data_IF_967795093003
#
_entry.id   IF_967795093003
#
_cell.length_a   1.000
_cell.length_b   1.000
_cell.length_c   1.000
_cell.angle_alpha   90.00
_cell.angle_beta   90.00
_cell.angle_gamma   90.00
#
_symmetry.space_group_name_H-M   'P 1'
#
loop_
_entity.id
_entity.type
_entity.pdbx_description
1 polymer ?
#
# COMPACT_ATOMS: atom_id res chain seq x y z
N UNK A 1 -18.58 -5.69 -24.78
CA UNK A 1 -17.21 -5.73 -23.63
C UNK A 1 -16.11 -4.74 -24.43
N UNK A 2 -15.57 -3.59 -24.58
CA UNK A 2 -14.12 -3.29 -24.94
C UNK A 2 -13.46 -3.36 -24.40
N UNK A 3 -12.27 -4.47 -24.88
CA UNK A 3 -10.70 -4.58 -24.22
C UNK A 3 -10.50 -3.40 -24.00
N UNK A 4 -10.01 -2.86 -22.97
CA UNK A 4 -9.29 -2.02 -22.94
C UNK A 4 -7.68 -2.51 -23.62
N UNK A 5 -6.99 -1.83 -24.50
CA UNK A 5 -5.87 -1.48 -25.27
C UNK A 5 -5.28 -1.37 -24.49
N UNK A 6 -4.03 -2.13 -24.08
CA UNK A 6 -3.26 -1.50 -23.39
C UNK A 6 -2.02 -0.89 -24.53
N UNK A 7 -2.01 0.01 -23.90
CA UNK A 7 -1.17 1.63 -25.37
C UNK A 7 0.14 0.95 -25.54
N UNK A 8 0.54 0.35 -26.80
CA UNK A 8 2.08 0.50 -27.28
C UNK A 8 2.83 1.18 -26.71
N UNK A 9 3.07 2.42 -25.78
CA UNK A 9 3.51 3.11 -25.74
C UNK A 9 3.96 2.73 -23.77
N UNK A 10 3.05 2.43 -23.53
CA UNK A 10 2.97 1.63 -21.65
C UNK A 10 3.92 0.49 -22.09
N UNK A 11 3.54 -0.66 -22.78
CA UNK A 11 3.98 -1.33 -23.08
C UNK A 11 5.56 -1.50 -23.44
N UNK A 12 6.18 -0.54 -24.32
CA UNK A 12 7.87 0.15 -24.44
C UNK A 12 7.95 0.28 -23.18
N UNK A 13 7.81 1.45 -22.25
CA UNK A 13 8.15 1.78 -21.55
C UNK A 13 8.20 0.80 -19.98
N UNK A 14 7.40 -0.26 -20.33
CA UNK A 14 7.82 -1.84 -19.22
C UNK A 14 8.87 -2.23 -19.22
N UNK A 15 8.71 -2.33 -20.73
CA UNK A 15 9.52 -3.56 -21.29
C UNK A 15 11.12 -2.47 -21.08
N UNK A 16 11.25 -1.53 -20.81
CA UNK A 16 12.94 -0.65 -20.34
C UNK A 16 12.85 -0.32 -19.25
N UNK A 17 11.94 -0.74 -18.19
CA UNK A 17 12.08 -0.46 -16.93
C UNK A 17 12.80 -1.40 -16.05
N UNK A 18 13.95 -1.03 -15.96
CA UNK A 18 14.66 -2.01 -14.98
C UNK A 18 14.22 -2.55 -13.45
N UNK A 19 13.17 -1.73 -12.84
CA UNK A 19 12.61 -2.61 -11.91
C UNK A 19 11.66 -3.86 -12.39
N UNK A 20 11.17 -3.41 -12.97
CA UNK A 20 10.39 -4.61 -13.96
C UNK A 20 11.09 -5.89 -14.33
N UNK A 21 11.89 -5.54 -14.82
CA UNK A 21 13.42 -6.55 -15.13
C UNK A 21 13.75 -7.59 -13.73
N UNK A 22 14.01 -6.68 -13.48
CA UNK A 22 14.86 -7.14 -11.96
C UNK A 22 13.86 -7.80 -10.80
N UNK A 23 12.32 -7.17 -10.44
CA UNK A 23 11.39 -7.96 -10.45
C UNK A 23 10.75 -9.33 -10.63
N UNK A 24 10.74 -9.89 -12.18
CA UNK A 24 10.68 -11.00 -12.66
C UNK A 24 11.75 -11.87 -12.39
N UNK A 25 13.56 -11.08 -12.28
CA UNK A 25 14.81 -12.08 -11.78
C UNK A 25 14.46 -12.51 -10.19
N UNK A 26 14.23 -11.90 -9.69
CA UNK A 26 14.10 -12.27 -8.19
C UNK A 26 12.87 -13.13 -7.73
N UNK A 27 11.97 -12.99 -8.90
CA UNK A 27 10.72 -14.00 -8.74
C UNK A 27 9.67 -12.96 -7.75
N UNK A 28 9.80 -11.75 -7.82
CA UNK A 28 8.32 -10.87 -7.32
C UNK A 28 7.44 -10.42 -8.61
N UNK A 29 6.07 -10.14 -7.99
CA UNK A 29 4.61 -10.32 -8.53
C UNK A 29 5.11 -8.81 -9.58
N UNK A 30 5.63 -7.94 -8.96
CA UNK A 30 5.71 -6.43 -9.37
C UNK A 30 6.74 -5.83 -9.20
N UNK A 31 7.02 -4.67 -9.91
CA UNK A 31 8.15 -3.88 -9.32
C UNK A 31 7.60 -2.81 -8.20
N UNK A 32 6.40 -2.87 -7.79
CA UNK A 32 5.75 -2.13 -6.53
C UNK A 32 6.86 -2.51 -5.29
N UNK A 33 7.34 -4.09 -5.11
CA UNK A 33 8.25 -4.63 -3.96
C UNK A 33 9.33 -3.36 -3.74
N UNK A 34 9.81 -3.08 -4.52
CA UNK A 34 10.99 -2.13 -4.47
C UNK A 34 10.69 -0.69 -3.64
N UNK A 35 9.42 -0.29 -3.74
CA UNK A 35 8.80 1.19 -3.26
C UNK A 35 9.19 0.39 -1.33
N UNK A 36 8.07 -0.88 -1.05
CA UNK A 36 8.32 -1.00 0.01
C UNK A 36 9.52 -1.51 0.87
N UNK A 37 10.47 -1.84 -0.45
CA UNK A 37 11.96 -2.30 0.51
C UNK A 37 12.17 -1.12 0.83
N UNK A 38 12.66 -0.06 0.06
CA UNK A 38 13.37 1.41 0.17
C UNK A 38 12.79 1.97 1.63
N UNK A 39 11.50 2.19 1.58
CA UNK A 39 10.71 2.15 2.72
C UNK A 39 11.21 1.70 3.92
N UNK A 40 11.04 0.26 4.10
CA UNK A 40 11.73 -0.63 5.14
C UNK A 40 12.76 -0.11 5.40
N UNK A 41 13.82 -0.32 4.55
CA UNK A 41 15.37 0.37 4.39
C UNK A 41 15.96 1.82 5.35
N UNK A 42 15.15 2.46 4.75
CA UNK A 42 14.91 3.86 5.81
C UNK A 42 14.38 4.00 7.12
N UNK A 43 13.26 3.52 7.13
CA UNK A 43 12.35 3.59 8.50
C UNK A 43 12.22 2.85 9.03
N UNK A 44 12.20 1.80 8.86
CA UNK A 44 12.66 0.33 9.47
C UNK A 44 10.73 0.18 10.21
N UNK A 45 9.55 0.16 9.28
CA UNK A 45 8.58 -0.06 9.53
C UNK A 45 7.95 -1.33 9.84
N UNK A 46 8.46 -2.55 9.78
CA UNK A 46 8.33 -4.06 9.76
C UNK A 46 9.34 -4.67 10.10
N UNK A 47 9.34 -5.16 11.68
CA UNK A 47 9.92 -5.97 12.48
C UNK A 47 8.79 -7.93 12.40
N UNK A 48 9.90 -8.70 12.79
CA UNK A 48 9.25 -9.70 13.02
C UNK A 48 8.32 -9.91 13.91
N UNK A 49 7.66 -10.89 14.19
CA UNK A 49 5.94 -10.95 15.38
C UNK A 49 5.08 -9.96 15.11
N UNK A 50 5.37 -9.02 14.03
CA UNK A 50 4.39 -8.00 13.56
C UNK A 50 2.88 -8.49 13.39
N UNK A 51 1.85 -7.89 13.45
CA UNK A 51 0.18 -7.90 12.81
C UNK A 51 -0.05 -6.86 11.83
N UNK A 52 0.11 -7.60 10.85
CA UNK A 52 -0.01 -6.24 9.43
C UNK A 52 -0.86 -6.90 8.79
N UNK A 53 -2.00 -5.12 7.97
CA UNK A 53 -2.97 -5.08 7.27
C UNK A 53 -2.13 -4.56 5.89
N UNK A 54 -1.88 -4.98 4.70
CA UNK A 54 -1.72 -5.17 3.12
C UNK A 54 -3.24 -4.53 2.33
N UNK A 55 -3.43 -2.99 2.37
CA UNK A 55 -4.64 -2.44 1.77
C UNK A 55 -4.78 -2.40 0.16
N UNK A 56 -5.09 -3.00 -0.89
CA UNK A 56 -4.90 -2.89 -2.12
C UNK A 56 -3.78 -3.80 -2.17
N UNK A 57 -3.84 -4.89 -1.85
CA UNK A 57 -2.02 -5.88 -2.35
C UNK A 57 -2.35 -6.28 -3.49
N UNK A 58 -3.22 -6.51 -4.51
CA UNK A 58 -3.25 -6.88 -5.61
C UNK A 58 -2.20 -6.54 -6.19
N UNK A 59 -0.90 -7.05 -6.80
CA UNK A 59 -0.87 -8.26 -7.22
C UNK A 59 -0.41 -9.15 -6.42
N UNK A 60 -0.05 -8.75 -5.18
CA UNK A 60 0.22 -9.65 -3.60
C UNK A 60 2.24 -8.81 -3.59
N UNK A 61 2.83 -8.27 -4.65
CA UNK A 61 4.10 -8.02 -4.05
C UNK A 61 4.87 -7.50 -2.55
N UNK A 62 3.52 -6.45 -1.80
CA UNK A 62 4.19 -6.16 -1.09
C UNK A 62 3.83 -7.36 0.22
N UNK A 63 2.84 -7.85 0.16
CA UNK A 63 2.83 -8.98 0.79
C UNK A 63 3.56 -10.15 0.90
N UNK A 64 3.95 -10.88 -0.47
CA UNK A 64 5.00 -11.66 -1.22
C UNK A 64 6.24 -11.16 -0.53
N UNK A 65 6.64 -9.81 -0.36
CA UNK A 65 8.04 -9.17 0.50
C UNK A 65 7.68 -9.39 1.95
N UNK A 66 6.97 -9.31 2.60
CA UNK A 66 6.86 -9.72 4.22
C UNK A 66 7.03 -10.67 4.02
N UNK A 67 6.13 -11.89 3.75
CA UNK A 67 6.31 -13.18 3.84
C UNK A 67 7.36 -13.86 3.88
N UNK A 68 7.89 -13.07 2.96
CA UNK A 68 9.70 -14.17 2.38
C UNK A 68 10.50 -13.25 3.63
N UNK A 69 10.44 -12.40 4.08
CA UNK A 69 11.42 -11.34 4.60
C UNK A 69 11.57 -11.25 6.09
N UNK A 70 9.88 -11.55 6.91
CA UNK A 70 10.10 -11.56 8.17
C UNK A 70 9.30 -12.87 8.79
N UNK A 71 9.82 -13.12 10.36
CA UNK A 71 9.10 -14.49 10.72
C UNK A 71 8.24 -13.88 12.03
N UNK A 72 6.85 -15.07 11.75
CA UNK A 72 6.11 -14.65 12.78
C UNK A 72 5.07 -13.56 12.69
N UNK A 73 4.99 -13.28 11.28
CA UNK A 73 4.19 -12.03 11.04
C UNK A 73 2.75 -12.92 10.98
N UNK A 74 1.72 -11.89 11.46
CA UNK A 74 0.54 -12.43 10.78
C UNK A 74 -0.10 -11.03 9.92
N UNK A 75 -0.02 -11.72 8.44
CA UNK A 75 -0.60 -10.57 7.64
C UNK A 75 -2.06 -10.87 7.03
N UNK A 76 -3.16 -10.16 7.12
CA UNK A 76 -4.10 -10.13 6.04
C UNK A 76 -4.00 -9.04 4.76
N UNK A 77 -3.82 -9.63 3.94
CA UNK A 77 -3.93 -8.86 2.39
C UNK A 77 -5.01 -8.16 1.91
N UNK A 78 -5.49 -7.35 1.44
CA UNK A 78 -7.31 -7.13 0.94
C UNK A 78 -7.38 -6.42 -0.71
N UNK A 79 -7.63 -7.02 -1.33
CA UNK A 79 -7.93 -6.65 -2.92
C UNK A 79 -9.41 -6.69 -3.37
N UNK A 80 -9.77 -6.07 -4.16
CA UNK A 80 -10.81 -6.24 -4.70
C UNK A 80 -10.76 -7.46 -6.13
N UNK A 81 -9.69 -7.36 -6.12
CA UNK A 81 -8.95 -8.70 -6.83
C UNK A 81 -8.82 -9.81 -6.48
N UNK A 82 -9.15 -10.84 -7.01
CA UNK A 82 -8.56 -12.15 -6.28
C UNK A 82 -6.69 -11.88 -6.58
N UNK A 83 -6.54 -12.68 -5.24
CA UNK A 83 -4.56 -12.94 -5.13
C UNK A 83 -4.45 -14.42 -5.65
N UNK A 84 -3.24 -14.66 -6.12
CA UNK A 84 -2.86 -15.99 -6.29
C UNK A 84 -2.14 -15.88 -4.73
N UNK A 85 -2.07 -17.63 -4.49
CA UNK A 85 -2.20 -17.96 -3.36
C UNK A 85 -0.74 -17.43 -2.52
N UNK A 86 -0.38 -16.40 -1.06
CA UNK A 86 1.06 -16.76 -0.60
C UNK A 86 0.94 -17.16 0.38
N UNK A 87 2.39 -17.50 0.75
CA UNK A 87 2.61 -18.35 2.07
C UNK A 87 2.04 -17.36 3.44
N UNK A 88 1.59 -18.13 4.62
CA UNK A 88 1.14 -17.09 5.38
C UNK A 88 0.27 -15.91 5.26
N UNK A 89 0.32 -15.73 3.81
CA UNK A 89 -0.79 -14.69 4.24
C UNK A 89 -2.98 -15.23 4.01
N UNK A 90 -3.34 -14.56 5.21
CA UNK A 90 -4.98 -14.59 4.79
C UNK A 90 -5.18 -13.22 3.26
N UNK A 91 -5.79 -13.70 2.53
CA UNK A 91 -6.20 -12.67 1.69
C UNK A 91 -7.62 -12.79 1.87
N UNK A 92 -8.14 -11.72 1.95
CA UNK A 92 -9.74 -11.00 1.54
C UNK A 92 -10.06 -11.08 0.48
N UNK A 93 -11.14 -11.05 -0.33
CA UNK A 93 -12.00 -10.37 -1.70
C UNK A 93 -13.07 -9.38 -1.12
N UNK A 94 -12.11 -7.80 -1.36
CA UNK A 94 -13.70 -7.29 -1.08
C UNK A 94 -13.41 -5.60 -0.96
N UNK A 95 -14.14 -5.15 -0.55
CA UNK A 95 -13.42 -3.63 -0.33
C UNK A 95 -13.34 -3.07 0.88
N UNK A 96 -12.28 -2.72 1.22
CA UNK A 96 -12.07 -2.25 2.70
C UNK A 96 -12.65 -1.43 2.94
N UNK A 97 -13.54 -0.48 2.04
CA UNK A 97 -14.41 0.87 2.42
C UNK A 97 -15.66 0.33 3.23
N UNK A 98 -15.80 -0.64 2.76
CA UNK A 98 -17.15 -1.17 3.10
C UNK A 98 -17.02 -2.16 4.94
N UNK A 99 -18.22 -1.72 5.92
CA UNK A 99 -17.68 -2.00 7.23
C UNK A 99 -17.43 -3.27 7.36
N UNK A 100 -18.44 -4.08 6.12
CA UNK A 100 -18.59 -5.64 6.34
C UNK A 100 -17.17 -6.56 5.92
N UNK A 101 -16.44 -5.75 5.33
CA UNK A 101 -14.98 -6.01 4.63
C UNK A 101 -13.88 -5.43 5.86
N UNK A 102 -14.05 -4.40 6.79
CA UNK A 102 -13.26 -4.03 7.77
C UNK A 102 -13.92 -4.94 9.06
N UNK A 103 -14.93 -5.31 9.15
CA UNK A 103 -15.35 -6.38 10.30
C UNK A 103 -14.39 -7.83 10.54
N UNK A 104 -14.20 -8.33 9.13
CA UNK A 104 -13.70 -9.35 8.30
C UNK A 104 -12.20 -9.24 8.15
N UNK A 105 -11.25 -8.17 7.97
CA UNK A 105 -10.10 -7.54 8.44
C UNK A 105 -10.08 -7.94 10.17
N UNK A 106 -11.00 -7.66 11.19
CA UNK A 106 -10.72 -7.14 12.31
C UNK A 106 -10.53 -8.13 12.87
N UNK A 107 -11.71 -9.48 12.53
CA UNK A 107 -11.53 -10.67 13.20
C UNK A 107 -10.25 -11.61 12.48
N UNK A 108 -9.59 -11.34 12.08
CA UNK A 108 -8.56 -12.29 11.82
C UNK A 108 -7.09 -11.85 12.90
N UNK A 109 -7.47 -10.78 13.79
CA UNK A 109 -6.41 -10.35 14.61
C UNK A 109 -7.49 -10.38 15.99
N UNK A 110 -6.43 -10.86 17.32
CA UNK A 110 -7.13 -10.97 18.34
C UNK A 110 -6.64 -9.43 18.99
N UNK A 111 -5.75 -8.65 18.60
CA UNK A 111 -5.31 -7.62 19.32
C UNK A 111 -5.97 -6.36 18.34
N UNK A 112 -5.38 -5.25 18.56
CA UNK A 112 -4.94 -4.13 17.83
C UNK A 112 -3.46 -4.45 16.66
N UNK A 113 -3.49 -3.96 16.03
CA UNK A 113 -2.23 -4.58 14.70
C UNK A 113 -1.21 -3.49 15.18
N UNK A 114 -0.39 -3.91 14.47
CA UNK A 114 1.14 -3.07 14.42
C UNK A 114 1.77 -2.12 13.37
N UNK A 115 1.04 -2.09 11.83
CA UNK A 115 1.37 -1.86 10.32
C UNK A 115 0.08 -1.84 9.78
N UNK A 116 -0.44 -1.07 9.34
CA UNK A 116 -0.91 -0.71 7.87
C UNK A 116 -0.44 -0.26 6.88
N UNK A 117 -0.15 -0.77 5.88
CA UNK A 117 0.45 -0.47 4.42
C UNK A 117 -0.36 -0.69 3.23
N UNK A 118 -0.25 0.48 2.79
CA UNK A 118 -1.00 0.66 1.67
C UNK A 118 -0.38 1.11 0.16
N UNK A 119 -0.51 0.38 -1.04
CA UNK A 119 -0.01 1.07 -2.40
C UNK A 119 -1.49 1.31 -3.44
N UNK A 120 -2.42 1.49 -2.81
CA UNK A 120 -3.75 1.27 -3.60
C UNK A 120 -3.23 2.83 -4.73
N UNK A 121 -4.33 2.43 -6.17
CA UNK A 121 -4.03 3.35 -6.59
C UNK A 121 -5.35 3.04 -7.35
N UNK A 122 -6.36 4.04 -7.89
CA UNK A 122 -7.30 4.13 -8.92
C UNK A 122 -6.94 3.57 -9.97
N UNK A 123 -7.87 2.97 -10.83
CA UNK A 123 -7.85 2.64 -11.85
C UNK A 123 -7.92 3.76 -13.07
N UNK A 124 -6.29 3.96 -13.59
CA UNK A 124 -6.32 5.53 -14.21
C UNK A 124 -7.50 5.72 -15.55
N UNK A 125 -8.10 6.96 -15.15
CA UNK A 125 -9.02 7.26 -16.39
C UNK A 125 -8.19 8.15 -17.12
N UNK A 126 -7.05 7.97 -17.38
CA UNK A 126 -5.93 9.09 -18.00
C UNK A 126 -6.19 10.47 -17.82
N UNK A 127 -7.18 11.11 -16.69
CA UNK A 127 -7.26 12.34 -16.36
C UNK A 127 -6.66 12.28 -14.90
N UNK A 128 -5.18 13.00 -15.14
CA UNK A 128 -4.49 13.05 -13.99
C UNK A 128 -5.26 13.94 -12.77
N UNK A 129 -6.22 14.84 -13.22
CA UNK A 129 -6.43 15.01 -11.82
C UNK A 129 -7.45 14.32 -10.89
N UNK A 130 -8.37 13.79 -11.93
CA UNK A 130 -9.49 13.36 -11.04
C UNK A 130 -8.97 11.67 -10.46
N UNK A 131 -7.75 11.12 -11.17
CA UNK A 131 -7.02 9.61 -11.07
C UNK A 131 -6.27 10.63 -9.86
N UNK A 132 -5.86 11.55 -9.54
CA UNK A 132 -5.03 12.02 -7.90
C UNK A 132 -6.01 12.46 -6.73
N UNK A 133 -6.87 12.94 -7.33
CA UNK A 133 -8.33 13.27 -6.42
C UNK A 133 -9.22 12.05 -5.50
N UNK A 134 -9.14 11.12 -6.76
CA UNK A 134 -9.53 9.44 -6.42
C UNK A 134 -8.68 8.60 -5.29
N UNK A 135 -8.07 9.04 -5.69
CA UNK A 135 -5.80 8.25 -4.91
C UNK A 135 -6.33 8.35 -3.50
N UNK A 136 -6.08 10.38 -3.58
CA UNK A 136 -6.18 10.83 -2.43
C UNK A 136 -7.25 10.12 -1.58
N UNK A 137 -8.48 10.52 -1.65
CA UNK A 137 -9.41 9.75 -1.01
C UNK A 137 -9.64 8.36 -0.47
N UNK A 138 -8.75 7.53 -1.31
CA UNK A 138 -8.87 6.11 -0.95
C UNK A 138 -7.43 6.10 0.26
N UNK A 139 -6.72 7.26 0.30
CA UNK A 139 -5.64 7.27 0.83
C UNK A 139 -6.03 7.98 2.42
N UNK A 140 -6.80 8.62 1.98
CA UNK A 140 -7.99 9.08 3.72
C UNK A 140 -8.44 8.26 3.96
N UNK A 141 -9.40 7.56 3.71
CA UNK A 141 -10.28 6.05 3.87
C UNK A 141 -8.84 5.25 4.57
N UNK A 142 -8.26 4.67 3.83
CA UNK A 142 -7.48 4.05 4.46
C UNK A 142 -6.49 4.51 6.01
N UNK A 143 -6.09 5.37 6.30
CA UNK A 143 -6.07 6.14 7.52
C UNK A 143 -7.18 6.72 8.15
N UNK A 144 -7.85 6.85 7.49
CA UNK A 144 -9.39 6.17 9.39
C UNK A 144 -9.74 5.09 9.19
N UNK A 145 -9.66 4.33 8.79
CA UNK A 145 -9.68 2.68 8.71
C UNK A 145 -8.37 2.65 9.81
N UNK A 146 -7.08 2.76 9.86
CA UNK A 146 -5.42 2.66 10.39
C UNK A 146 -5.90 3.31 11.46
N UNK A 147 -6.53 4.58 12.11
CA UNK A 147 -7.11 4.79 13.39
C UNK A 147 -7.94 4.26 14.36
N UNK A 148 -8.66 3.44 13.64
CA UNK A 148 -9.34 2.14 14.32
C UNK A 148 -8.94 1.41 14.82
N UNK A 149 -8.06 0.42 14.19
CA UNK A 149 -6.97 -0.50 14.20
C UNK A 149 -5.62 -0.49 14.72
N UNK A 150 -4.63 0.17 14.96
CA UNK A 150 -3.38 0.06 15.19
C UNK A 150 -3.37 0.49 16.28
N UNK A 151 -2.65 0.01 17.06
CA UNK A 151 -1.75 -0.07 18.51
C UNK A 151 -1.59 1.45 18.24
N UNK A 152 -1.23 1.93 19.66
CA UNK A 152 -0.83 3.07 19.76
C UNK A 152 1.10 3.52 19.90
N UNK A 153 1.58 2.62 19.37
CA UNK A 153 2.84 2.35 18.83
C UNK A 153 2.74 2.26 17.16
N UNK A 154 1.31 1.76 17.03
CA UNK A 154 1.40 1.66 15.15
C UNK A 154 2.10 1.88 14.21
N UNK A 155 2.08 1.51 13.04
CA UNK A 155 2.67 2.46 11.47
C UNK A 155 1.46 2.66 10.44
N UNK A 156 1.18 3.36 10.01
CA UNK A 156 0.50 3.52 8.75
C UNK A 156 1.34 4.46 7.36
N UNK A 157 1.34 3.43 6.63
CA UNK A 157 2.35 3.58 5.64
C UNK A 157 1.02 3.48 4.10
N UNK A 158 1.13 4.55 3.50
CA UNK A 158 0.52 4.84 2.61
C UNK A 158 0.87 5.48 0.99
N UNK A 159 0.67 5.03 -0.25
CA UNK A 159 0.99 5.75 -1.31
C UNK A 159 -0.20 7.03 -1.22
N UNK A 160 0.61 8.13 -1.44
CA UNK A 160 0.08 9.79 -1.87
C UNK A 160 0.10 10.53 -3.10
N UNK A 161 -0.74 11.03 -3.65
CA UNK A 161 -0.19 11.75 -4.46
C UNK A 161 -0.73 13.47 -4.25
N UNK A 162 0.54 14.07 -5.31
CA UNK A 162 1.24 15.40 -4.66
C UNK A 162 -0.26 16.24 -5.74
N UNK A 163 -1.14 16.41 -4.80
CA UNK A 163 -2.61 16.69 -5.30
C UNK A 163 -3.27 17.42 -4.61
N UNK A 164 -4.96 17.66 -4.81
CA UNK A 164 -5.90 18.23 -4.00
C UNK A 164 -5.90 17.84 -2.51
N UNK A 165 -5.85 16.71 -2.39
CA UNK A 165 -5.91 15.90 -1.11
C UNK A 165 -5.09 15.15 0.11
N UNK A 166 -3.73 16.17 -0.76
CA UNK A 166 -1.86 16.02 -0.16
C UNK A 166 -2.02 16.73 1.44
N UNK A 167 -2.64 18.20 1.42
CA UNK A 167 -2.72 19.11 2.82
C UNK A 167 -3.88 18.26 3.92
N UNK A 168 -4.88 17.36 3.35
CA UNK A 168 -6.02 17.07 3.87
C UNK A 168 -5.00 15.94 5.16
N UNK A 169 -4.38 14.88 4.10
CA UNK A 169 -3.51 13.64 4.58
C UNK A 169 -2.80 14.12 5.63
N UNK A 170 -1.83 14.89 5.36
CA UNK A 170 -0.42 15.91 6.62
C UNK A 170 -0.68 16.14 7.47
N UNK A 171 -2.39 17.08 7.57
CA UNK A 171 -3.12 17.38 8.61
C UNK A 171 -3.91 16.39 9.31
N UNK A 172 -4.47 15.60 8.75
CA UNK A 172 -4.72 14.50 9.30
C UNK A 172 -3.63 13.43 10.19
N UNK A 173 -2.45 13.21 9.32
CA UNK A 173 -1.08 12.79 10.01
C UNK A 173 -0.40 13.40 11.23
N UNK A 174 -0.44 14.88 10.76
CA UNK A 174 -0.24 15.81 12.16
C UNK A 174 -0.60 15.31 13.86
N UNK A 175 -2.13 15.69 13.11
CA UNK A 175 -3.60 15.46 14.62
C UNK A 175 -2.92 14.24 14.96
N UNK A 176 -2.84 13.31 14.49
CA UNK A 176 -2.85 11.63 15.46
C UNK A 176 -1.84 10.83 15.12
N UNK A 177 -0.92 11.42 14.52
CA UNK A 177 0.36 10.37 14.80
C UNK A 177 1.35 11.91 15.05
N UNK A 178 2.34 10.64 16.35
CA UNK A 178 3.57 11.30 16.97
C UNK A 178 4.84 12.02 15.65
N UNK A 179 4.89 11.51 14.87
CA UNK A 179 5.78 11.37 13.64
C UNK A 179 5.27 10.74 12.29
N UNK A 180 5.66 12.03 11.39
CA UNK A 180 5.12 11.24 9.80
C UNK A 180 6.23 12.23 9.21
N UNK A 181 6.64 11.15 8.27
CA UNK A 181 7.29 11.84 6.69
C UNK A 181 6.54 11.74 5.68
N UNK A 182 7.02 12.54 4.61
CA UNK A 182 6.71 12.14 3.31
C UNK A 182 8.08 12.00 2.16
N UNK A 183 8.28 10.56 1.63
CA UNK A 183 9.02 10.01 1.02
C UNK A 183 8.60 9.58 -0.29
N UNK A 184 9.73 9.40 -1.19
CA UNK A 184 9.18 9.48 -3.14
C UNK A 184 10.87 8.53 -2.94
N UNK A 185 10.11 7.00 -2.87
CA UNK A 185 11.01 6.22 -2.82
C UNK A 185 11.84 6.17 -4.58
N UNK A 186 13.35 5.61 -4.60
CA UNK A 186 13.88 6.19 -6.14
C UNK A 186 13.66 5.35 -6.61
N UNK A 187 13.00 3.80 -6.18
CA UNK A 187 11.85 3.24 -7.48
C UNK A 187 10.81 3.62 -7.85
N UNK A 188 9.83 4.80 -7.33
CA UNK A 188 9.42 5.42 -7.79
C UNK A 188 9.81 6.32 -9.41
N UNK A 189 8.75 6.30 -10.29
CA UNK A 189 9.65 7.13 -11.47
C UNK A 189 9.19 8.79 -11.23
N UNK A 190 10.18 8.59 -12.43
CA UNK A 190 10.96 10.34 -11.85
C UNK A 190 9.42 11.63 -12.10
N UNK A 191 8.80 11.06 -13.30
CA UNK A 191 7.46 11.96 -13.73
C UNK A 191 6.44 11.60 -12.77
N UNK A 192 6.23 10.55 -11.60
CA UNK A 192 5.05 10.52 -11.11
C UNK A 192 5.25 11.17 -10.06
N UNK A 193 4.03 11.82 -10.10
CA UNK A 193 3.70 12.71 -8.19
C UNK A 193 3.53 11.51 -7.39
N UNK A 194 3.57 10.55 -7.68
CA UNK A 194 3.62 9.77 -6.19
C UNK A 194 4.43 9.68 -5.11
N UNK A 195 4.03 9.50 -3.95
CA UNK A 195 4.97 10.07 -2.84
C UNK A 195 4.56 8.79 -2.22
N UNK A 196 4.98 8.90 -1.31
CA UNK A 196 4.62 7.99 0.74
C UNK A 196 4.50 8.70 1.54
N UNK A 197 3.26 8.34 2.35
CA UNK A 197 3.52 9.19 3.63
C UNK A 197 3.71 7.89 4.61
N UNK A 198 4.54 8.29 5.57
CA UNK A 198 5.08 7.04 6.50
C UNK A 198 4.34 7.53 7.94
N UNK A 199 3.88 6.96 8.97
CA UNK A 199 3.27 7.86 9.97
C UNK A 199 3.29 7.24 10.99
N UNK A 200 4.04 6.94 12.49
CA UNK A 200 4.68 6.58 13.27
C UNK A 200 3.78 6.99 14.34
N UNK A 201 3.18 5.79 15.59
CA UNK A 201 3.24 6.10 17.15
C UNK A 201 1.85 7.22 16.95
N UNK A 202 0.83 6.36 17.04
CA UNK A 202 -0.46 6.71 16.99
C UNK A 202 -0.57 7.75 18.39
N UNK A 203 -1.27 8.71 18.64
CA UNK A 203 -1.39 9.65 19.78
C UNK A 203 -2.65 9.18 20.54
#
# INVERSE_FOLDING_TARGET
MKKNKISKNWINKQKRDIYVRQSKLEGYRSRAVYKLQEIQTKFKVINNGMSIVDLGAAPGSWSEFISRKFKNIKLVAIDLKELDKIENVTHIKGDFTEEITQKKIEKNFDEKIDLVVSDMAVNTTGNKNVDSLVTGELSIEAMNFSLKILKKNGVFVSKIFMGSSFNEIVDSAKKNFKEFHVYKPPSSRKESKENFIICKNLR
#
